data_IF_222918179424
#
_entry.id   IF_222918179424
#
_cell.length_a   1.000
_cell.length_b   1.000
_cell.length_c   1.000
_cell.angle_alpha   90.00
_cell.angle_beta   90.00
_cell.angle_gamma   90.00
#
_symmetry.space_group_name_H-M   'P 1'
#
loop_
_entity.id
_entity.type
_entity.pdbx_description
1 polymer ?
#
# COMPACT_ATOMS: atom_id res chain seq x y z
N UNK A 1 -16.69 9.48 -11.65
CA UNK A 1 -16.65 8.38 -11.26
C UNK A 1 -16.68 7.27 -11.99
N UNK A 2 -16.06 6.18 -12.24
CA UNK A 2 -16.38 4.76 -12.70
C UNK A 2 -17.21 3.77 -12.45
N UNK A 3 -17.90 3.45 -13.36
CA UNK A 3 -18.95 1.99 -13.22
C UNK A 3 -18.19 0.71 -13.28
N UNK A 4 -18.79 -0.14 -12.68
CA UNK A 4 -17.60 -1.56 -12.98
C UNK A 4 -19.15 -2.83 -12.32
N UNK A 5 -19.26 -3.68 -13.50
CA UNK A 5 -19.99 -4.71 -12.85
C UNK A 5 -19.47 -5.97 -12.56
N UNK A 6 -19.99 -5.87 -11.67
CA UNK A 6 -19.45 -7.33 -10.23
C UNK A 6 -20.26 -8.03 -10.70
N UNK A 7 -19.71 -9.75 -11.11
CA UNK A 7 -20.38 -10.55 -11.08
C UNK A 7 -20.79 -11.20 -10.03
N UNK A 8 -21.89 -11.73 -8.92
CA UNK A 8 -22.38 -12.14 -7.89
C UNK A 8 -23.37 -13.33 -8.56
N UNK A 9 -23.11 -14.58 -7.30
CA UNK A 9 -23.73 -15.73 -7.21
C UNK A 9 -25.25 -15.65 -6.76
N UNK A 10 -26.88 -15.77 -7.84
CA UNK A 10 -27.76 -15.47 -7.43
C UNK A 10 -28.14 -15.24 -6.21
N UNK A 11 -27.65 -16.25 -5.02
CA UNK A 11 -28.25 -16.56 -3.90
C UNK A 11 -27.66 -15.11 -3.30
N UNK A 12 -26.81 -14.18 -2.94
CA UNK A 12 -25.92 -13.66 -2.65
C UNK A 12 -26.51 -12.05 -3.24
N UNK A 13 -26.86 -12.08 -4.66
CA UNK A 13 -28.07 -11.29 -5.50
C UNK A 13 -29.48 -11.12 -4.60
N UNK A 14 -30.22 -12.42 -4.86
CA UNK A 14 -31.89 -12.13 -3.96
C UNK A 14 -31.10 -11.74 -2.43
N UNK A 15 -30.20 -12.31 -1.79
CA UNK A 15 -30.50 -11.48 -0.37
C UNK A 15 -29.97 -9.91 -0.19
N UNK A 16 -29.33 -9.61 -1.28
CA UNK A 16 -28.71 -7.95 -1.56
C UNK A 16 -30.01 -7.28 -1.70
N UNK A 17 -30.65 -8.15 -2.84
CA UNK A 17 -32.14 -7.30 -3.26
C UNK A 17 -33.19 -7.36 -2.07
N UNK A 18 -33.48 -8.20 -1.00
CA UNK A 18 -34.05 -8.03 -0.08
C UNK A 18 -34.03 -7.46 1.57
N UNK A 19 -32.82 -6.56 1.66
CA UNK A 19 -31.98 -5.47 1.77
C UNK A 19 -32.30 -4.28 1.16
N UNK A 20 -33.71 -3.96 0.11
CA UNK A 20 -33.30 -3.02 -0.83
C UNK A 20 -32.97 -1.43 -0.19
N UNK A 21 -33.05 -1.31 0.69
CA UNK A 21 -32.95 -0.20 1.59
C UNK A 21 -30.99 0.42 1.85
N UNK A 22 -30.16 -0.62 1.66
CA UNK A 22 -29.04 -0.81 1.80
C UNK A 22 -28.19 -0.12 0.30
N UNK A 23 -27.43 1.14 0.20
CA UNK A 23 -26.65 1.45 -0.29
C UNK A 23 -25.41 0.33 -1.20
N UNK A 24 -25.61 -0.54 -1.80
CA UNK A 24 -24.67 -1.62 -1.80
C UNK A 24 -23.25 -1.26 -2.85
N UNK A 25 -23.25 -0.06 -3.39
CA UNK A 25 -22.47 0.55 -4.11
C UNK A 25 -21.34 1.06 -3.13
N UNK A 26 -21.95 1.59 -1.98
CA UNK A 26 -20.86 2.02 -1.14
C UNK A 26 -20.66 1.14 -0.01
N UNK A 27 -21.32 0.01 0.11
CA UNK A 27 -20.73 -0.87 0.71
C UNK A 27 -19.67 -1.80 0.12
N UNK A 28 -20.18 -1.70 -0.84
CA UNK A 28 -18.75 -2.79 -2.14
C UNK A 28 -17.44 -1.65 -1.88
N UNK A 29 -17.61 -0.48 -2.37
CA UNK A 29 -17.03 0.61 -2.26
C UNK A 29 -15.90 0.78 -0.74
N UNK A 30 -16.03 0.81 0.20
CA UNK A 30 -15.79 0.74 1.60
C UNK A 30 -15.10 -0.59 1.75
N UNK A 31 -15.35 -1.96 1.38
CA UNK A 31 -14.77 -3.01 1.27
C UNK A 31 -13.62 -2.98 0.42
N UNK A 32 -13.31 -2.67 0.03
CA UNK A 32 -12.48 -2.53 -1.83
C UNK A 32 -11.60 -1.69 -0.93
N UNK A 33 -11.96 -0.56 -0.53
CA UNK A 33 -11.10 0.94 0.21
C UNK A 33 -10.44 0.09 1.36
N UNK A 34 -11.00 -0.61 2.05
CA UNK A 34 -10.83 -1.34 3.77
C UNK A 34 -9.55 -2.59 3.27
N UNK A 35 -10.12 -3.40 1.78
CA UNK A 35 -8.72 -4.37 1.55
C UNK A 35 -7.93 -3.75 0.59
N UNK A 36 -7.89 -2.73 0.30
CA UNK A 36 -6.28 -1.83 -0.44
C UNK A 36 -5.68 -1.25 0.74
N UNK A 37 -6.31 -0.59 1.83
CA UNK A 37 -5.92 0.20 3.05
C UNK A 37 -4.63 -1.17 3.63
N UNK A 38 -5.36 -2.66 3.32
CA UNK A 38 -4.80 -3.84 4.21
C UNK A 38 -3.44 -4.14 3.66
N UNK A 39 -3.78 -4.24 2.53
CA UNK A 39 -2.58 -4.47 1.50
C UNK A 39 -1.58 -3.81 1.60
N UNK A 40 -2.01 -2.31 0.98
CA UNK A 40 -0.60 -1.06 1.24
C UNK A 40 -0.23 -1.01 2.65
N UNK A 41 -0.89 -1.33 3.50
CA UNK A 41 -0.65 -1.53 5.00
C UNK A 41 0.58 -2.89 5.64
N UNK A 42 0.08 -3.82 4.79
CA UNK A 42 1.16 -5.43 4.33
C UNK A 42 2.45 -4.56 3.43
N UNK A 43 2.14 -4.60 2.67
CA UNK A 43 3.38 -3.81 1.56
C UNK A 43 4.27 -2.90 2.73
N UNK A 44 3.75 -1.93 3.13
CA UNK A 44 4.50 -1.07 3.95
C UNK A 44 5.17 -1.57 5.28
N UNK A 45 4.92 -2.64 5.94
CA UNK A 45 5.04 -3.16 7.19
C UNK A 45 6.09 -4.34 6.62
N UNK A 46 5.97 -4.95 5.23
CA UNK A 46 7.43 -5.91 4.84
C UNK A 46 8.23 -4.98 4.31
N UNK A 47 8.39 -3.98 3.60
CA UNK A 47 9.16 -3.30 3.18
C UNK A 47 9.98 -2.65 4.56
N UNK A 48 9.44 -1.76 5.52
CA UNK A 48 9.95 -1.76 6.77
C UNK A 48 10.74 -2.76 7.07
N UNK A 49 10.17 -4.17 7.54
CA UNK A 49 10.83 -5.07 7.89
C UNK A 49 12.11 -5.67 7.59
N UNK A 50 12.15 -5.74 5.58
CA UNK A 50 12.91 -5.92 4.98
C UNK A 50 14.06 -5.04 5.08
N UNK A 51 13.54 -3.63 4.95
CA UNK A 51 14.81 -2.59 5.41
C UNK A 51 15.32 -2.83 6.87
N UNK A 52 14.72 -2.88 7.70
CA UNK A 52 15.28 -3.16 9.01
C UNK A 52 16.39 -4.50 8.82
N UNK A 53 16.19 -5.77 8.19
CA UNK A 53 16.78 -6.96 7.83
C UNK A 53 18.46 -6.35 7.46
N UNK A 54 17.66 -5.36 6.20
CA UNK A 54 18.91 -5.22 5.38
C UNK A 54 20.00 -4.26 6.01
N UNK A 55 19.52 -2.89 6.57
CA UNK A 55 20.40 -2.48 7.88
C UNK A 55 21.42 -2.91 8.57
N UNK A 56 22.50 -2.80 7.82
CA UNK A 56 24.13 -2.60 7.86
C UNK A 56 24.71 -1.86 8.90
N UNK A 57 25.19 -1.97 10.08
CA UNK A 57 25.54 -1.24 11.01
C UNK A 57 26.44 -0.29 10.28
N UNK A 58 25.89 0.85 10.39
CA UNK A 58 27.05 2.10 9.90
C UNK A 58 28.55 1.91 10.26
N UNK A 59 29.25 2.43 9.61
CA UNK A 59 30.83 2.38 9.89
C UNK A 59 31.22 3.72 10.97
N UNK A 60 31.91 3.23 12.16
CA UNK A 60 31.84 4.10 13.19
C UNK A 60 32.43 5.67 13.22
N UNK A 61 31.70 6.81 13.33
CA UNK A 61 31.91 7.98 12.62
C UNK A 61 30.62 8.64 11.32
N UNK A 62 29.98 7.49 11.16
CA UNK A 62 28.97 7.94 10.21
C UNK A 62 27.82 9.04 11.00
N UNK A 63 27.67 10.30 10.31
CA UNK A 63 26.67 11.00 9.83
C UNK A 63 25.47 11.08 9.19
N UNK A 64 24.24 10.10 9.00
CA UNK A 64 23.96 10.43 7.59
C UNK A 64 22.95 12.01 7.39
N UNK A 65 23.52 13.00 7.98
CA UNK A 65 22.44 14.19 7.52
C UNK A 65 23.43 15.08 6.61
N UNK A 66 24.73 14.79 6.77
CA UNK A 66 25.81 14.96 5.73
C UNK A 66 26.25 14.36 4.91
N UNK A 67 25.85 14.86 3.32
CA UNK A 67 26.39 14.29 2.00
C UNK A 67 27.90 14.64 2.60
N UNK A 68 28.35 13.43 2.14
CA UNK A 68 29.89 13.58 2.23
C UNK A 68 30.16 14.37 0.81
N UNK A 69 31.05 15.32 0.78
CA UNK A 69 31.65 16.39 0.34
C UNK A 69 32.98 15.12 -0.72
N UNK A 70 33.02 13.87 -0.57
CA UNK A 70 33.70 13.06 -1.61
C UNK A 70 33.44 12.61 -2.52
N UNK A 71 32.53 12.48 -3.25
CA UNK A 71 31.86 11.83 -4.47
C UNK A 71 31.84 13.32 -5.88
N UNK A 72 32.34 14.62 -5.05
CA UNK A 72 32.45 15.56 -6.23
C UNK A 72 33.43 15.39 -7.35
N UNK A 73 34.58 15.00 -7.38
CA UNK A 73 35.71 15.13 -7.76
C UNK A 73 36.20 13.79 -8.72
N UNK A 74 34.77 13.45 -9.30
CA UNK A 74 35.39 12.18 -10.73
C UNK A 74 34.24 12.93 -12.11
N UNK A 75 34.25 13.94 -12.06
CA UNK A 75 33.63 14.31 -13.68
C UNK A 75 34.76 15.54 -14.40
N UNK A 76 35.85 15.00 -14.34
CA UNK A 76 36.65 16.28 -15.00
C UNK A 76 37.82 15.70 -15.79
N UNK A 77 37.93 14.80 -16.83
CA UNK A 77 39.08 14.22 -17.31
C UNK A 77 38.42 13.96 -18.92
#
# INVERSE_FOLDING_TARGET
MATITVGVDEELRRKMRALSHVNWSEVIEEAMRRKLRKEEGRNLAEAALLNERLRRRPPEGWDGAREPLALATTYEA
#
